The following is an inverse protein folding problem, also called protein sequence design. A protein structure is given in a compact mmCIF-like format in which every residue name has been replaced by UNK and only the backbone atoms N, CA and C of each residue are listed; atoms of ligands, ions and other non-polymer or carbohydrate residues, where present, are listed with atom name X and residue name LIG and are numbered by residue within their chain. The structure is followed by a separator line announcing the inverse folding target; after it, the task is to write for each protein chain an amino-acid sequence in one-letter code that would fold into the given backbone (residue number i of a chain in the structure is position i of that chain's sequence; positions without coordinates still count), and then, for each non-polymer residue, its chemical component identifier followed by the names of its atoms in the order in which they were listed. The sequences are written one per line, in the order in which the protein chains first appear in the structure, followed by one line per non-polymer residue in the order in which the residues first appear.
data_IF_913906991125
#
_entry.id   IF_913906991125
#
_cell.length_a   1.000
_cell.length_b   1.000
_cell.length_c   1.000
_cell.angle_alpha   90.00
_cell.angle_beta   90.00
_cell.angle_gamma   90.00
#
_symmetry.space_group_name_H-M   'P 1'
#
loop_
_entity.id
_entity.type
_entity.pdbx_description
1 polymer ?
#
# COMPACT_ATOMS: atom_id res chain seq x y z
N UNK A 1 7.57 10.92 16.09
CA UNK A 1 8.65 10.30 15.09
C UNK A 1 7.72 9.08 15.24
N UNK A 2 7.30 8.06 15.92
CA UNK A 2 6.66 6.65 15.38
C UNK A 2 5.56 6.41 15.12
N UNK A 3 4.91 7.39 14.87
CA UNK A 3 3.61 7.83 13.92
C UNK A 3 3.85 7.29 12.26
N UNK A 4 4.76 8.29 12.21
CA UNK A 4 5.31 8.38 10.77
C UNK A 4 5.89 6.67 10.19
N UNK A 5 6.61 6.12 11.29
CA UNK A 5 6.97 4.96 11.01
C UNK A 5 6.20 3.75 10.78
N UNK A 6 4.70 3.67 11.88
CA UNK A 6 3.63 3.01 12.13
C UNK A 6 2.61 3.03 10.41
N UNK A 7 2.65 4.36 9.79
CA UNK A 7 1.98 4.59 8.85
C UNK A 7 3.01 3.73 7.38
N UNK A 8 4.29 4.03 7.11
CA UNK A 8 4.88 4.05 6.45
C UNK A 8 5.12 2.41 6.72
N UNK A 9 5.67 1.43 7.59
CA UNK A 9 5.25 -0.04 7.79
C UNK A 9 4.47 -0.28 7.32
N UNK A 10 2.54 -0.11 7.77
CA UNK A 10 1.82 -0.56 6.84
C UNK A 10 2.23 -0.16 5.41
N UNK A 11 2.08 0.66 4.92
CA UNK A 11 2.00 0.80 3.75
C UNK A 11 3.14 0.15 2.55
N UNK A 12 3.80 0.05 3.49
CA UNK A 12 5.08 -0.84 3.14
C UNK A 12 4.48 -2.52 3.22
N UNK A 13 3.81 -2.88 3.84
CA UNK A 13 3.27 -4.23 3.83
C UNK A 13 2.25 -4.40 2.16
N UNK A 14 1.81 -3.53 2.68
CA UNK A 14 0.65 -3.40 0.96
C UNK A 14 1.01 -3.50 0.22
N UNK A 15 2.59 -2.84 0.03
CA UNK A 15 3.47 -2.81 -1.01
C UNK A 15 4.04 -4.09 -1.47
N UNK A 16 4.11 -5.01 -0.44
CA UNK A 16 4.96 -6.06 -0.64
C UNK A 16 4.12 -6.77 -1.21
N UNK A 17 2.30 -7.26 -0.83
CA UNK A 17 1.36 -8.16 -1.04
C UNK A 17 1.36 -7.76 -2.63
N UNK A 18 1.20 -6.58 -3.23
CA UNK A 18 1.22 -5.90 -4.39
C UNK A 18 2.85 -6.47 -5.36
N UNK A 19 3.84 -6.29 -4.69
CA UNK A 19 4.82 -6.99 -5.79
C UNK A 19 4.64 -8.51 -5.79
N UNK A 20 4.83 -9.03 -4.68
CA UNK A 20 4.30 -10.70 -4.74
C UNK A 20 3.54 -10.99 -5.87
N UNK A 21 1.97 -10.54 -5.80
CA UNK A 21 1.39 -10.63 -7.02
C UNK A 21 1.74 -10.02 -8.37
N UNK A 22 2.32 -9.32 -8.24
CA UNK A 22 2.75 -9.16 -9.16
C UNK A 22 3.65 -9.90 -10.10
N UNK A 23 4.76 -9.92 -9.24
CA UNK A 23 5.85 -11.25 -9.78
C UNK A 23 5.05 -12.85 -9.96
N UNK A 24 4.46 -13.19 -9.14
CA UNK A 24 3.64 -14.32 -9.59
C UNK A 24 2.97 -14.28 -10.50
N UNK A 25 2.07 -13.51 -10.78
CA UNK A 25 1.60 -13.25 -11.76
C UNK A 25 1.75 -12.81 -13.24
N UNK A 26 3.50 -12.34 -13.20
CA UNK A 26 4.43 -12.87 -14.46
C UNK A 26 4.69 -13.81 -15.28
N UNK A 27 4.84 -14.98 -13.72
CA UNK A 27 4.61 -16.26 -13.79
C UNK A 27 3.75 -17.08 -14.10
N UNK A 28 2.73 -17.57 -14.11
CA UNK A 28 1.22 -17.59 -13.99
C UNK A 28 0.42 -17.23 -15.38
N UNK A 29 0.66 -16.12 -15.82
CA UNK A 29 0.32 -15.26 -17.05
C UNK A 29 -0.86 -14.40 -16.54
N UNK A 30 -1.20 -14.35 -15.51
CA UNK A 30 -2.12 -13.48 -14.71
C UNK A 30 -1.95 -12.12 -15.38
N UNK A 31 -0.40 -11.57 -15.17
CA UNK A 31 0.13 -10.31 -15.21
C UNK A 31 0.54 -10.31 -16.72
N UNK A 32 -0.32 -9.92 -17.70
CA UNK A 32 0.14 -10.07 -18.70
C UNK A 32 -0.25 -8.64 -19.98
N UNK A 33 0.52 -8.73 -21.63
CA UNK A 33 0.04 -7.25 -22.06
C UNK A 33 -1.11 -6.60 -21.86
N UNK A 34 -2.23 -7.47 -21.56
CA UNK A 34 -3.54 -6.67 -21.44
C UNK A 34 -3.64 -6.05 -19.64
N UNK A 35 -3.12 -6.05 -18.86
CA UNK A 35 -2.98 -5.28 -17.72
C UNK A 35 -1.94 -4.89 -17.19
N UNK A 36 -0.72 -4.77 -18.07
CA UNK A 36 0.58 -4.22 -17.41
C UNK A 36 0.91 -2.97 -16.98
N UNK A 37 0.16 -2.64 -18.25
CA UNK A 37 -0.45 -0.67 -17.56
C UNK A 37 -0.94 -1.02 -16.30
N UNK A 38 -1.65 -1.29 -15.91
CA UNK A 38 -2.54 -1.12 -14.39
C UNK A 38 -1.66 -1.66 -13.58
N UNK A 39 -1.11 -2.70 -13.54
CA UNK A 39 0.24 -2.88 -12.72
C UNK A 39 1.17 -1.83 -12.29
N UNK A 40 1.62 -1.66 -13.56
CA UNK A 40 2.64 -0.39 -13.22
C UNK A 40 1.94 1.30 -12.99
N UNK A 41 1.02 1.28 -13.17
CA UNK A 41 0.29 2.17 -12.55
C UNK A 41 0.19 2.35 -10.93
N UNK A 42 -0.48 0.85 -10.40
CA UNK A 42 -0.10 0.79 -9.18
C UNK A 42 1.18 0.29 -8.16
N UNK A 43 1.70 -0.02 -9.07
CA UNK A 43 3.28 -0.26 -8.42
C UNK A 43 4.10 1.68 -8.15
N UNK A 44 3.70 2.36 -9.25
CA UNK A 44 3.76 3.87 -9.47
C UNK A 44 3.67 4.21 -8.47
N UNK A 45 2.03 4.18 -8.32
CA UNK A 45 1.64 4.92 -7.22
C UNK A 45 1.75 4.21 -5.64
N UNK A 46 2.32 2.90 -5.22
CA UNK A 46 2.86 2.56 -4.25
C UNK A 46 4.36 3.34 -3.83
N UNK A 47 5.24 3.18 -5.04
CA UNK A 47 6.38 3.92 -4.96
C UNK A 47 6.57 5.51 -4.59
N UNK A 48 5.85 6.41 -5.28
CA UNK A 48 5.34 7.03 -5.06
C UNK A 48 4.88 7.42 -3.38
N UNK A 49 4.01 7.12 -2.99
CA UNK A 49 3.75 6.36 -1.54
C UNK A 49 4.91 6.29 -0.17
N UNK A 50 5.90 5.28 -0.77
CA UNK A 50 6.85 5.03 0.40
C UNK A 50 8.31 6.03 -0.29
N UNK A 51 8.64 6.16 -1.38
CA UNK A 51 9.49 6.88 -1.40
C UNK A 51 9.34 8.58 -1.07
N UNK A 52 8.21 8.70 -1.66
CA UNK A 52 7.78 10.10 -1.75
C UNK A 52 7.28 10.46 -0.12
N UNK A 53 7.33 9.94 0.57
CA UNK A 53 7.01 10.05 1.94
C UNK A 53 8.04 10.38 3.02
N UNK A 54 9.50 8.99 2.48
CA UNK A 54 10.76 9.62 3.00
C UNK A 54 11.42 10.75 2.45
N UNK A 55 11.39 11.19 1.04
CA UNK A 55 11.71 12.26 0.67
C UNK A 55 10.87 13.70 1.33
N UNK A 56 10.13 14.06 1.35
CA UNK A 56 9.07 14.93 2.68
C UNK A 56 9.54 14.96 3.66
N UNK A 57 9.88 13.72 4.57
CA UNK A 57 10.46 13.44 6.03
C UNK A 57 12.03 14.05 5.39
N UNK A 58 12.61 13.90 4.36
CA UNK A 58 14.02 14.22 4.35
C UNK A 58 14.07 15.36 4.19
N UNK A 59 13.08 16.47 4.00
CA UNK A 59 13.04 18.03 3.85
C UNK A 59 12.21 18.60 5.20
N UNK A 60 12.21 17.65 6.18
CA UNK A 60 11.16 17.99 7.53
C UNK A 60 9.88 18.21 6.66
N UNK A 61 9.41 17.96 6.02
CA UNK A 61 7.99 18.12 5.99
C UNK A 61 7.23 16.92 6.43
N UNK A 62 7.29 16.71 7.53
CA UNK A 62 6.55 15.50 8.22
C UNK A 62 5.26 15.21 8.29
N UNK A 63 4.26 16.56 8.21
CA UNK A 63 2.87 16.42 8.01
C UNK A 63 2.51 16.30 6.76
N UNK A 64 3.07 16.53 5.73
CA UNK A 64 2.97 16.20 4.03
C UNK A 64 2.97 14.57 4.04
N UNK A 65 4.77 14.26 4.49
CA UNK A 65 4.72 12.98 4.49
C UNK A 65 3.31 11.75 5.15
N UNK A 66 3.08 12.19 5.90
CA UNK A 66 2.33 11.45 6.78
C UNK A 66 0.77 11.91 6.34
N UNK A 67 0.36 12.61 5.89
CA UNK A 67 -0.49 12.64 4.68
C UNK A 67 -0.38 11.70 3.75
N UNK A 68 0.50 12.36 2.77
CA UNK A 68 0.67 11.13 1.64
C UNK A 68 0.29 9.81 2.33
N UNK A 69 1.22 9.44 3.07
CA UNK A 69 1.55 7.96 3.61
C UNK A 69 -0.30 7.44 4.28
N UNK A 70 -0.85 8.65 4.75
CA UNK A 70 -2.58 8.31 4.89
C UNK A 70 -3.64 7.97 3.86
N UNK A 71 -3.35 8.16 2.87
CA UNK A 71 -3.92 7.98 1.91
C UNK A 71 -4.16 6.36 1.42
N UNK A 72 -3.34 5.85 1.57
CA UNK A 72 -3.14 4.28 1.52
C UNK A 72 -3.30 3.60 2.84
N UNK A 73 -2.95 4.09 3.91
CA UNK A 73 -2.63 3.33 5.66
C UNK A 73 -4.40 3.46 5.96
N UNK A 74 -5.02 4.75 5.91
CA UNK A 74 -6.35 4.65 6.50
C UNK A 74 -7.30 3.72 5.32
N UNK A 75 -7.39 3.86 4.24
CA UNK A 75 -8.20 2.78 4.19
C UNK A 75 -7.81 1.73 3.57
N UNK A 76 -6.68 0.98 3.95
CA UNK A 76 -5.95 0.18 4.14
C UNK A 76 -6.40 -0.53 5.29
N UNK A 77 -6.28 0.34 6.64
CA UNK A 77 -6.53 -0.51 7.98
C UNK A 77 -8.02 -0.59 8.14
N UNK A 78 -8.78 0.35 7.43
CA UNK A 78 -10.41 0.13 7.87
C UNK A 78 -10.67 -1.25 7.18
N UNK A 79 -10.24 -1.35 5.71
CA UNK A 79 -10.76 -2.62 5.31
C UNK A 79 -10.22 -3.75 5.89
N UNK A 80 -8.79 -4.07 6.63
CA UNK A 80 -8.12 -4.95 7.22
C UNK A 80 -9.41 -5.05 8.67
N UNK A 81 -9.95 -3.69 9.35
CA UNK A 81 -10.58 -3.84 10.55
C UNK A 81 -12.15 -4.57 9.50
N UNK A 82 -12.51 -3.91 8.32
CA UNK A 82 -14.01 -4.69 7.97
C UNK A 82 -13.65 -6.26 7.72
N UNK A 83 -12.53 -6.74 7.19
CA UNK A 83 -12.21 -7.91 6.50
C UNK A 83 -12.56 -9.10 8.41
N UNK A 84 -11.84 -8.38 9.73
CA UNK A 84 -12.02 -8.67 10.79
C UNK A 84 -13.18 -9.11 11.52
N UNK A 85 -13.91 -8.15 11.33
CA UNK A 85 -15.14 -7.71 11.65
C UNK A 85 -15.78 -9.21 11.13
N UNK A 86 -16.02 -9.33 9.40
CA UNK A 86 -16.57 -9.81 9.04
C UNK A 86 -16.26 -11.71 9.40
N UNK A 87 -14.70 -11.86 9.57
CA UNK A 87 -14.24 -13.19 10.12
C UNK A 87 -15.16 -13.51 11.50
N UNK A 88 -14.75 -12.46 12.33
CA UNK A 88 -15.27 -12.74 13.42
C UNK A 88 -16.78 -12.43 14.00
N UNK A 89 -17.89 -11.81 13.19
CA UNK A 89 -18.88 -11.69 12.99
C UNK A 89 -19.79 -12.88 12.67
N UNK A 90 -18.92 -13.93 11.90
CA UNK A 90 -19.63 -15.20 10.97
C UNK A 90 -21.20 -14.73 10.42
N UNK A 91 -20.98 -13.51 9.67
CA UNK A 91 -22.53 -13.52 9.11
C UNK A 91 -22.73 -15.11 8.24
N UNK A 92 -23.91 -15.58 8.47
CA UNK A 92 -24.03 -17.05 7.58
C UNK A 92 -25.05 -15.80 6.50
#
# INVERSE_FOLDING_TARGET
MAFFWILWGFDACIALVALYFFFIGLGDGSVSSFNMGIWLIVLGGLAVILVGSLWLKGMGKLLLAKGLLGILAVPGLLYVLFMLLVIVSNPR
#
